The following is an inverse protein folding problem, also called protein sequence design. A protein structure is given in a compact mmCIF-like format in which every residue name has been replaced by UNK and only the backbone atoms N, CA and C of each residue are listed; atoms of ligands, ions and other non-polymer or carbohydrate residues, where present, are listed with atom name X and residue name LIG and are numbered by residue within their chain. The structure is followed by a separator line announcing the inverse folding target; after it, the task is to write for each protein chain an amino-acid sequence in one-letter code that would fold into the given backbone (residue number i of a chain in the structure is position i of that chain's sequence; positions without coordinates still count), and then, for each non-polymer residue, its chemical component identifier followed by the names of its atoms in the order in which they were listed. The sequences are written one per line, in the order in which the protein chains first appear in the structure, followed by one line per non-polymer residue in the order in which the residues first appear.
data_IF_250375678882
#
_entry.id   IF_250375678882
#
_cell.length_a   1.000
_cell.length_b   1.000
_cell.length_c   1.000
_cell.angle_alpha   90.00
_cell.angle_beta   90.00
_cell.angle_gamma   90.00
#
_symmetry.space_group_name_H-M   'P 1'
#
loop_
_entity.id
_entity.type
_entity.pdbx_description
1 polymer ?
#
# COMPACT_ATOMS: atom_id res chain seq x y z
N UNK A 1 36.10 -1.93 26.98
CA UNK A 1 34.74 -1.32 26.18
C UNK A 1 35.14 -1.69 24.04
N UNK A 2 33.60 -2.67 24.28
CA UNK A 2 33.65 -2.97 22.44
C UNK A 2 32.95 -1.99 21.93
N UNK A 3 33.70 -1.47 20.95
CA UNK A 3 32.93 -0.65 19.90
C UNK A 3 32.39 -1.33 19.00
N UNK A 4 30.62 -0.95 19.62
CA UNK A 4 29.56 -0.56 18.86
C UNK A 4 30.11 -0.60 16.91
N UNK A 5 29.14 -1.87 16.01
CA UNK A 5 29.66 -1.53 14.92
C UNK A 5 28.74 -0.16 14.64
N UNK A 6 29.67 0.57 13.15
CA UNK A 6 28.67 1.29 12.99
C UNK A 6 27.82 0.85 11.89
N UNK A 7 26.18 1.29 12.12
CA UNK A 7 25.00 0.84 11.19
C UNK A 7 25.48 0.87 9.68
N UNK A 8 25.08 -0.45 9.08
CA UNK A 8 25.18 -0.61 7.59
C UNK A 8 25.00 0.59 6.70
N UNK A 9 24.71 1.10 5.69
CA UNK A 9 24.80 2.19 4.68
C UNK A 9 23.03 1.21 4.12
N UNK A 10 22.31 1.71 4.29
CA UNK A 10 20.71 1.16 3.60
C UNK A 10 21.07 1.04 2.15
N UNK A 11 20.88 0.27 1.53
CA UNK A 11 20.94 -0.27 0.13
C UNK A 11 20.35 1.43 -0.67
N UNK A 12 20.40 1.18 -2.05
CA UNK A 12 19.88 2.44 -2.54
C UNK A 12 18.67 1.59 -3.32
N UNK A 13 18.18 0.76 -3.05
CA UNK A 13 17.01 0.60 -2.85
C UNK A 13 15.89 0.71 -1.88
N UNK A 14 16.66 0.48 -0.72
CA UNK A 14 16.02 0.77 0.60
C UNK A 14 15.25 2.20 0.87
N UNK A 15 16.72 3.07 0.24
CA UNK A 15 16.15 4.57 0.17
C UNK A 15 15.31 5.21 -0.90
N UNK A 16 15.10 4.47 -1.99
CA UNK A 16 14.05 4.79 -2.46
C UNK A 16 13.11 4.17 -2.62
N UNK A 17 12.84 3.37 -1.85
CA UNK A 17 11.07 2.74 -1.29
C UNK A 17 10.83 3.47 0.07
N UNK A 18 11.74 3.77 0.89
CA UNK A 18 11.43 5.15 1.64
C UNK A 18 10.98 6.64 1.04
N UNK A 19 11.68 6.72 -0.12
CA UNK A 19 11.22 8.06 -0.63
C UNK A 19 10.43 8.00 -1.36
N UNK A 20 10.04 6.69 -2.04
CA UNK A 20 8.61 6.50 -2.18
C UNK A 20 7.24 6.77 -1.43
N UNK A 21 7.65 6.17 -0.25
CA UNK A 21 6.67 6.10 0.65
C UNK A 21 6.23 7.04 1.44
N UNK A 22 7.31 7.85 1.30
CA UNK A 22 7.10 9.30 2.05
C UNK A 22 6.56 10.22 0.82
N UNK A 23 6.38 9.98 -0.14
CA UNK A 23 5.55 10.82 -1.47
C UNK A 23 4.67 10.28 -1.54
N UNK A 24 4.04 8.90 -1.25
CA UNK A 24 2.45 8.64 -0.96
C UNK A 24 1.68 9.05 -0.06
N UNK A 25 2.60 8.92 1.19
CA UNK A 25 1.86 9.60 2.36
C UNK A 25 1.60 10.67 2.19
N UNK A 26 2.42 11.61 1.84
CA UNK A 26 2.07 13.04 1.10
C UNK A 26 0.89 13.35 0.56
N UNK A 27 1.12 12.39 -0.29
CA UNK A 27 -0.05 12.56 -1.32
C UNK A 27 -1.21 11.87 -0.69
N UNK A 28 -1.77 11.30 -0.19
CA UNK A 28 -2.35 10.41 0.65
C UNK A 28 -3.33 11.43 2.02
N UNK A 29 -2.56 12.01 2.11
CA UNK A 29 -2.69 13.46 3.97
C UNK A 29 -3.62 14.50 2.80
N UNK A 30 -2.67 14.69 1.23
CA UNK A 30 -3.41 15.97 0.56
C UNK A 30 -4.85 15.62 -0.12
N UNK A 31 -5.31 14.06 -0.59
CA UNK A 31 -5.87 13.64 -1.41
C UNK A 31 -6.57 12.79 -0.62
N UNK A 32 -7.50 13.42 0.55
CA UNK A 32 -8.11 11.74 0.96
C UNK A 32 -9.15 10.85 0.17
N UNK A 33 -9.27 9.73 0.17
CA UNK A 33 -9.85 8.81 -0.51
C UNK A 33 -11.57 8.88 -0.09
N UNK A 34 -12.40 9.70 -0.49
CA UNK A 34 -13.33 9.80 -0.33
C UNK A 34 -14.64 8.38 -0.59
N UNK A 35 -14.26 8.16 -1.64
CA UNK A 35 -14.53 6.54 -2.25
C UNK A 35 -14.48 5.72 -0.77
N UNK A 36 -15.75 5.10 0.03
CA UNK A 36 -15.28 3.99 0.84
C UNK A 36 -14.89 2.77 0.54
N UNK A 37 -14.95 2.41 -0.61
CA UNK A 37 -14.36 0.88 -1.11
C UNK A 37 -13.00 1.35 -1.70
N UNK A 38 -12.70 2.72 -2.48
CA UNK A 38 -11.09 2.75 -2.44
C UNK A 38 -10.31 3.05 -0.96
N UNK A 39 -11.24 3.25 0.10
CA UNK A 39 -10.25 3.64 1.23
C UNK A 39 -9.70 1.97 1.95
N UNK A 40 -10.95 1.27 1.88
CA UNK A 40 -10.70 -0.55 2.04
C UNK A 40 -9.68 -0.83 0.96
N UNK A 41 -8.94 -0.86 -0.25
CA UNK A 41 -8.21 -1.06 -1.14
C UNK A 41 -7.07 -0.58 -0.80
N UNK A 42 -6.95 0.70 -0.86
CA UNK A 42 -6.12 1.63 0.36
C UNK A 42 -5.42 1.35 1.51
N UNK A 43 -6.45 0.43 2.21
CA UNK A 43 -5.79 -0.37 3.65
C UNK A 43 -5.38 -0.78 3.51
N UNK A 44 -6.07 -2.26 2.59
CA UNK A 44 -5.42 -3.44 1.57
C UNK A 44 -3.89 -3.37 1.48
N UNK A 45 -3.79 -2.43 0.90
CA UNK A 45 -2.50 -2.33 0.30
C UNK A 45 -1.36 -2.03 1.30
N UNK A 46 -1.76 -1.04 1.89
CA UNK A 46 -0.79 -0.36 3.36
C UNK A 46 -0.53 -1.90 4.08
N UNK A 47 -1.43 -3.07 4.43
CA UNK A 47 -1.56 -3.93 5.11
C UNK A 47 -0.85 -5.12 4.15
N UNK A 48 -0.81 -5.44 2.75
CA UNK A 48 0.65 -5.88 2.27
C UNK A 48 1.65 -5.71 2.64
N UNK A 49 2.31 -4.38 2.77
CA UNK A 49 3.43 -3.72 2.85
C UNK A 49 3.97 -4.11 4.53
N UNK A 50 3.33 -3.83 5.65
CA UNK A 50 3.43 -4.39 6.91
C UNK A 50 3.29 -6.06 7.17
N UNK A 51 2.80 -6.64 6.09
CA UNK A 51 2.67 -8.45 6.21
C UNK A 51 4.03 -9.03 6.67
N UNK A 52 4.02 -9.82 8.15
CA UNK A 52 4.77 -10.22 8.27
C UNK A 52 5.20 -11.66 7.37
N UNK A 53 4.49 -12.33 6.78
CA UNK A 53 4.79 -13.45 5.96
C UNK A 53 3.77 -13.22 4.36
N UNK A 54 4.54 -14.15 3.79
CA UNK A 54 4.12 -14.35 2.34
C UNK A 54 2.64 -14.95 2.22
N UNK A 55 2.07 -15.58 3.30
CA UNK A 55 0.75 -16.46 3.39
C UNK A 55 0.14 -14.98 3.86
N UNK A 56 -0.12 -14.43 4.83
CA UNK A 56 -0.06 -13.55 5.00
C UNK A 56 -0.97 -12.13 4.30
N UNK A 57 0.58 -11.58 3.32
CA UNK A 57 0.58 -10.82 2.33
C UNK A 57 -0.56 -11.05 0.79
N UNK A 58 -0.54 -12.98 1.03
CA UNK A 58 -1.52 -12.95 -0.55
C UNK A 58 -2.71 -13.44 0.23
N UNK A 59 -2.84 -13.50 1.20
CA UNK A 59 -4.63 -13.03 1.42
C UNK A 59 -4.95 -11.46 1.43
N UNK A 60 -4.49 -10.88 1.84
CA UNK A 60 -4.80 -9.49 2.05
C UNK A 60 -4.52 -9.12 0.37
N UNK A 61 -4.06 -9.16 -0.41
CA UNK A 61 -4.02 -8.96 -2.00
C UNK A 61 -5.11 -9.65 -2.59
N UNK A 62 -5.50 -10.80 -1.83
CA UNK A 62 -6.54 -11.67 -2.61
C UNK A 62 -7.74 -10.89 -2.57
N UNK A 63 -7.85 -10.40 -1.09
CA UNK A 63 -9.17 -9.63 -0.80
C UNK A 63 -9.20 -8.02 -1.62
N UNK A 64 -7.88 -7.18 -1.50
CA UNK A 64 -7.75 -6.07 -2.40
C UNK A 64 -8.12 -6.11 -3.80
N UNK A 65 -7.66 -7.39 -4.63
CA UNK A 65 -8.06 -7.90 -5.71
C UNK A 65 -9.90 -8.10 -6.01
N UNK A 66 -10.61 -8.44 -4.99
CA UNK A 66 -12.01 -8.85 -5.45
C UNK A 66 -12.58 -7.26 -5.10
N UNK A 67 -11.93 -6.68 -4.67
CA UNK A 67 -12.49 -5.20 -4.16
C UNK A 67 -12.77 -4.31 -5.12
N UNK A 68 -11.22 -4.67 -5.63
CA UNK A 68 -10.76 -3.29 -6.54
C UNK A 68 -11.75 -4.25 -8.66
N UNK A 69 -12.24 -5.03 -8.36
CA UNK A 69 -12.69 -5.89 -9.58
C UNK A 69 -14.17 -5.45 -9.13
N UNK A 70 -14.73 -5.11 -7.94
CA UNK A 70 -16.43 -4.92 -7.82
C UNK A 70 -16.01 -3.49 -8.17
N UNK A 71 -15.51 -2.73 -7.16
CA UNK A 71 -15.62 -1.44 -7.59
C UNK A 71 -15.16 -1.15 -9.07
N UNK A 72 -14.31 -1.64 -10.24
CA UNK A 72 -14.00 -1.41 -11.62
C UNK A 72 -15.79 -2.23 -12.03
N UNK A 73 -16.35 -3.09 -11.51
CA UNK A 73 -17.40 -2.99 -12.54
C UNK A 73 -19.12 -2.09 -11.78
N UNK A 74 -18.86 -1.41 -10.68
CA UNK A 74 -19.84 -0.75 -10.60
C UNK A 74 -19.42 0.89 -11.47
N UNK A 75 -18.22 1.28 -11.19
CA UNK A 75 -17.95 2.71 -12.29
C UNK A 75 -18.11 2.52 -13.87
N UNK A 76 -18.11 1.08 -14.23
CA UNK A 76 -18.55 0.89 -15.88
C UNK A 76 -19.95 0.70 -15.77
N UNK A 77 -20.81 0.02 -14.88
CA UNK A 77 -22.28 0.44 -14.83
C UNK A 77 -22.68 1.55 -15.03
N UNK A 78 -21.92 2.64 -14.01
CA UNK A 78 -22.49 4.41 -13.65
C UNK A 78 -21.74 4.77 -14.93
N UNK A 79 -20.68 4.13 -15.75
CA UNK A 79 -20.64 4.94 -17.30
C UNK A 79 -21.63 5.01 -18.56
N UNK A 80 -22.65 3.65 -18.32
CA UNK A 80 -23.62 3.51 -18.60
C UNK A 80 -25.27 3.86 -19.09
N UNK A 81 -25.28 4.64 -17.71
CA UNK A 81 -26.20 5.27 -17.51
C UNK A 81 -26.38 6.90 -17.41
#
# INVERSE_FOLDING_TARGET
MKRRPAPLPESTTDRELAARSERLARTRSAYPIDHPQLADISELLHRICDAESLPVARWYAGDALALLRAFSMEVRNQSHE
#
